data_IF_326373071539
#
_entry.id   IF_326373071539
#
_cell.length_a   1.000
_cell.length_b   1.000
_cell.length_c   1.000
_cell.angle_alpha   90.00
_cell.angle_beta   90.00
_cell.angle_gamma   90.00
#
_symmetry.space_group_name_H-M   'P 1'
#
loop_
_entity.id
_entity.type
_entity.pdbx_description
1 polymer ?
#
# COMPACT_ATOMS: atom_id res chain seq x y z
N UNK A 1 7.88 13.98 3.60
CA UNK A 1 7.91 13.76 5.13
C UNK A 1 7.71 12.85 5.74
N UNK A 2 8.91 12.16 6.07
CA UNK A 2 9.58 10.80 7.05
C UNK A 2 8.97 10.64 8.65
N UNK A 3 7.49 10.83 9.16
CA UNK A 3 7.04 10.56 10.54
C UNK A 3 7.69 9.26 10.91
N UNK A 4 8.89 9.74 11.71
CA UNK A 4 10.25 8.54 13.00
C UNK A 4 8.66 8.17 14.00
N UNK A 5 8.19 7.04 14.08
CA UNK A 5 7.32 6.68 15.22
C UNK A 5 8.42 5.99 16.12
N UNK A 6 7.90 6.93 17.68
CA UNK A 6 8.41 6.23 18.79
C UNK A 6 8.51 4.75 19.09
N UNK A 7 9.85 4.22 18.60
CA UNK A 7 11.19 3.38 19.57
C UNK A 7 10.53 1.65 19.76
N UNK A 8 9.27 1.41 19.99
CA UNK A 8 9.24 0.14 19.78
C UNK A 8 8.10 -1.21 19.03
N UNK A 9 8.27 -0.73 18.07
CA UNK A 9 6.98 -1.27 17.01
C UNK A 9 8.37 -0.99 15.39
N UNK A 10 7.89 -2.56 14.92
CA UNK A 10 9.13 -2.80 13.53
C UNK A 10 8.31 -2.00 12.42
N UNK A 11 7.30 -1.19 12.58
CA UNK A 11 6.78 -0.45 11.66
C UNK A 11 7.54 1.37 10.91
N UNK A 12 8.02 1.26 10.32
CA UNK A 12 9.02 2.68 10.08
C UNK A 12 8.48 3.15 8.53
N UNK A 13 7.40 2.68 8.00
CA UNK A 13 6.06 3.06 7.50
C UNK A 13 5.09 2.91 7.35
N UNK A 14 3.73 3.39 6.61
CA UNK A 14 2.58 2.42 6.36
C UNK A 14 2.76 1.50 5.65
N UNK A 15 3.82 1.55 4.59
CA UNK A 15 4.11 0.20 3.46
C UNK A 15 4.50 -1.31 4.31
N UNK A 16 4.72 -0.82 5.72
CA UNK A 16 5.83 -2.12 6.30
C UNK A 16 3.78 -2.59 6.87
N UNK A 17 3.09 -1.93 7.42
CA UNK A 17 1.80 -2.31 7.74
C UNK A 17 1.61 -4.13 6.34
N UNK A 18 1.49 -3.68 5.33
CA UNK A 18 1.15 -4.40 3.99
C UNK A 18 2.11 -5.74 4.58
N UNK A 19 2.91 -5.53 4.57
CA UNK A 19 4.13 -6.84 4.52
C UNK A 19 3.98 -7.46 6.40
N UNK A 20 3.24 -6.98 7.44
CA UNK A 20 3.26 -7.43 8.54
C UNK A 20 1.81 -8.34 8.31
N UNK A 21 1.20 -7.72 7.62
CA UNK A 21 -0.72 -7.97 7.19
C UNK A 21 0.04 -9.74 6.67
N UNK A 22 0.71 -10.07 6.17
CA UNK A 22 1.63 -11.12 5.26
C UNK A 22 1.96 -12.35 5.98
N UNK A 23 2.95 -11.60 6.71
CA UNK A 23 2.90 -12.09 8.33
C UNK A 23 2.40 -12.99 9.16
N UNK A 24 1.47 -12.70 9.18
CA UNK A 24 0.09 -13.12 9.94
C UNK A 24 -0.83 -14.13 9.02
N UNK A 25 -0.28 -14.13 7.90
CA UNK A 25 -1.30 -14.93 6.57
C UNK A 25 -2.60 -14.53 6.04
N UNK A 26 -3.07 -13.34 5.86
CA UNK A 26 -4.00 -12.42 5.79
C UNK A 26 -3.76 -12.82 3.80
N UNK A 27 -2.79 -12.29 3.46
CA UNK A 27 -2.09 -12.70 2.01
C UNK A 27 -1.00 -13.30 1.99
N UNK A 28 -0.35 -13.43 0.86
CA UNK A 28 1.00 -13.97 -0.05
C UNK A 28 2.01 -12.78 0.30
N UNK A 29 2.87 -13.03 0.54
CA UNK A 29 4.09 -12.31 0.39
C UNK A 29 4.46 -11.18 -0.92
N UNK A 30 4.34 -12.28 -1.80
CA UNK A 30 4.51 -11.52 -3.06
C UNK A 30 3.50 -10.13 -3.12
N UNK A 31 2.10 -10.56 -2.96
CA UNK A 31 1.20 -9.62 -2.92
C UNK A 31 1.44 -8.01 -2.03
N UNK A 32 1.96 -8.47 -0.50
CA UNK A 32 2.44 -7.54 0.04
C UNK A 32 3.22 -6.23 -0.56
N UNK A 33 4.17 -7.34 -1.09
CA UNK A 33 5.42 -6.16 -1.81
C UNK A 33 5.01 -5.56 -2.69
N UNK A 34 3.50 -5.83 -3.91
CA UNK A 34 3.26 -5.18 -4.58
C UNK A 34 2.57 -3.85 -4.44
N UNK A 35 1.26 -4.01 -3.32
CA UNK A 35 0.46 -3.23 -2.80
C UNK A 35 1.55 -2.37 -1.57
N UNK A 36 2.03 -2.98 -1.12
CA UNK A 36 3.83 -1.65 0.20
C UNK A 36 3.56 -0.16 -0.54
N UNK A 37 4.12 -0.24 -2.11
CA UNK A 37 4.39 1.37 -2.23
C UNK A 37 3.23 1.82 -2.70
N UNK A 38 2.15 1.57 -2.33
CA UNK A 38 0.50 2.24 -3.25
C UNK A 38 0.92 3.25 -1.79
N UNK A 39 0.82 2.56 -0.42
CA UNK A 39 1.17 3.15 0.47
C UNK A 39 1.48 5.11 0.23
N UNK A 40 3.15 4.91 0.14
CA UNK A 40 3.71 5.90 -0.48
C UNK A 40 3.52 6.53 -1.99
N UNK A 41 2.21 5.93 -2.56
CA UNK A 41 1.74 6.36 -3.58
C UNK A 41 0.89 8.10 -3.37
N UNK A 42 -0.03 7.19 -2.14
CA UNK A 42 -0.64 8.15 -1.35
C UNK A 42 -0.29 10.01 -1.59
N UNK A 43 0.91 9.96 -1.26
CA UNK A 43 2.10 11.19 -0.55
C UNK A 43 2.44 11.87 -2.52
N UNK A 44 3.40 10.85 -3.05
CA UNK A 44 3.51 10.52 -4.03
C UNK A 44 2.29 11.75 -4.79
N UNK A 45 0.93 11.45 -4.85
CA UNK A 45 -0.08 11.61 -6.38
C UNK A 45 0.11 12.98 -5.46
N UNK A 46 -0.24 13.53 -3.94
CA UNK A 46 -0.32 14.55 -3.61
C UNK A 46 0.54 16.00 -4.23
N UNK A 47 1.73 15.22 -4.44
CA UNK A 47 2.86 16.32 -4.85
C UNK A 47 3.17 16.04 -6.33
N UNK A 48 2.91 15.28 -6.99
CA UNK A 48 3.18 14.94 -8.35
C UNK A 48 1.60 15.75 -9.51
N UNK A 49 0.53 15.63 -8.66
CA UNK A 49 -1.03 16.58 -8.63
C UNK A 49 -0.16 18.02 -9.11
N UNK A 50 0.77 18.74 -8.42
CA UNK A 50 1.17 20.16 -8.24
C UNK A 50 2.42 19.85 -10.18
N UNK A 51 2.43 19.29 -10.15
CA UNK A 51 4.16 19.39 -11.29
C UNK A 51 3.35 18.28 -12.28
N UNK A 52 1.98 17.84 -12.67
CA UNK A 52 1.21 17.68 -14.21
C UNK A 52 1.77 17.20 -14.69
N UNK A 53 2.45 15.68 -14.54
CA UNK A 53 2.47 14.71 -15.70
C UNK A 53 1.49 13.89 -15.27
N UNK A 54 0.39 14.38 -16.47
CA UNK A 54 -0.86 13.11 -16.28
C UNK A 54 -0.76 11.71 -16.94
N UNK A 55 -0.05 11.23 -17.59
CA UNK A 55 0.31 9.93 -18.22
C UNK A 55 0.46 8.87 -17.13
N UNK A 56 1.47 9.64 -15.94
CA UNK A 56 2.12 8.68 -15.02
C UNK A 56 0.80 8.91 -14.14
N UNK A 57 0.46 9.91 -13.46
CA UNK A 57 -0.83 9.57 -12.07
C UNK A 57 -2.26 8.85 -13.13
N UNK A 58 -2.21 8.71 -14.25
CA UNK A 58 -3.74 7.93 -14.89
C UNK A 58 -3.14 6.39 -14.70
N UNK A 59 -1.74 6.00 -14.31
CA UNK A 59 -1.50 4.31 -14.72
C UNK A 59 -1.12 4.25 -13.24
N UNK A 60 -0.90 5.37 -12.48
CA UNK A 60 -0.49 4.88 -10.96
C UNK A 60 -2.31 4.40 -10.37
N UNK A 61 -3.39 5.40 -10.90
CA UNK A 61 -4.83 5.31 -10.30
C UNK A 61 -5.47 4.08 -10.18
N UNK A 62 -4.91 3.54 -11.56
CA UNK A 62 -5.36 2.36 -11.97
C UNK A 62 -4.83 1.04 -11.64
N UNK A 63 -3.67 1.28 -11.46
CA UNK A 63 -2.70 -0.06 -10.39
C UNK A 63 -3.12 -0.16 -9.57
N UNK A 64 -2.80 1.32 -8.49
CA UNK A 64 -3.48 1.32 -6.89
C UNK A 64 -5.22 0.47 -6.96
N UNK A 65 -6.24 0.81 -7.98
CA UNK A 65 -7.80 0.26 -8.38
C UNK A 65 -7.34 -1.34 -7.87
N UNK A 66 -6.94 -1.86 -9.01
CA UNK A 66 -6.53 -2.70 -9.15
C UNK A 66 -5.88 -3.79 -7.92
N UNK A 67 -5.04 -3.15 -7.76
CA UNK A 67 -4.24 -3.60 -6.08
C UNK A 67 -5.31 -3.38 -4.87
N UNK A 68 -6.18 -2.46 -4.60
CA UNK A 68 -6.93 -2.40 -3.50
C UNK A 68 -8.27 -2.89 -3.27
N UNK A 69 -8.76 -3.80 -4.69
CA UNK A 69 -9.45 -4.81 -5.05
C UNK A 69 -9.42 -5.93 -4.29
N UNK A 70 -7.86 -6.68 -4.54
CA UNK A 70 -7.36 -7.46 -4.14
C UNK A 70 -7.19 -7.50 -2.73
N UNK A 71 -6.41 -6.58 -2.31
CA UNK A 71 -6.74 -6.63 -0.86
C UNK A 71 -7.84 -6.38 -0.52
N UNK A 72 -9.49 -6.07 -0.92
CA UNK A 72 -10.27 -6.26 -0.15
C UNK A 72 -10.77 -7.72 0.02
N UNK A 73 -10.82 -8.27 -1.32
CA UNK A 73 -11.30 -9.70 -1.32
C UNK A 73 -10.25 -10.60 -0.23
N UNK A 74 -8.74 -9.83 -0.22
CA UNK A 74 -8.01 -11.42 0.74
C UNK A 74 -8.23 -10.94 2.24
N UNK A 75 -8.79 -9.40 2.36
CA UNK A 75 -9.35 -9.17 4.30
C UNK A 75 -10.76 -9.97 4.06
N UNK A 76 -11.47 -9.90 3.02
CA UNK A 76 -12.98 -10.34 3.30
C UNK A 76 -12.44 -12.29 3.67
N UNK A 77 -11.74 -12.81 2.33
CA UNK A 77 -11.37 -14.35 2.82
C UNK A 77 -10.78 -14.49 3.65
N UNK A 78 -9.79 -13.50 4.17
CA UNK A 78 -9.34 -13.68 5.75
C UNK A 78 -10.30 -14.14 7.31
N UNK A 79 -11.28 -13.36 7.37
CA UNK A 79 -12.28 -12.88 7.90
C UNK A 79 -13.73 -13.59 8.06
N UNK A 80 -13.58 -13.94 6.49
CA UNK A 80 -14.88 -15.06 6.96
C UNK A 80 -14.43 -16.55 7.25
N UNK A 81 -13.21 -17.12 6.85
CA UNK A 81 -12.43 -18.27 6.97
C UNK A 81 -12.58 -18.50 8.65
#
# INVERSE_FOLDING_TARGET
FFQMGKGTERIRGYEDTFLALSELGVYPQKFAQQIAPSAGLRNRLVHEYNELEQGIIYRSINEALEQYTKYCQHILDYISA
#
